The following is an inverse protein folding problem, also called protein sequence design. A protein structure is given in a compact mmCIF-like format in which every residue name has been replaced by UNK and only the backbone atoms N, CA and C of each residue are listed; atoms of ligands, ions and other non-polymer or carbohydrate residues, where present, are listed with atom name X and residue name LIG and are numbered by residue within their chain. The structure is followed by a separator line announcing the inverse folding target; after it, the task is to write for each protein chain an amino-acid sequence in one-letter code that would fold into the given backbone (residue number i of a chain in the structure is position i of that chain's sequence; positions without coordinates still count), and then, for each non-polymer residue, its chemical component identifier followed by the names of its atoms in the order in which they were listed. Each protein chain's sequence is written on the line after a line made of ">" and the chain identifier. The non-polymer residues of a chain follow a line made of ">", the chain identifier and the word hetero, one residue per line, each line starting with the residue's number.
data_IF_902750838645
#
_entry.id   IF_902750838645
#
_cell.length_a   1.000
_cell.length_b   1.000
_cell.length_c   1.000
_cell.angle_alpha   90.00
_cell.angle_beta   90.00
_cell.angle_gamma   90.00
#
_symmetry.space_group_name_H-M   'P 1'
#
loop_
_entity.id
_entity.type
_entity.pdbx_description
1 polymer ?
#
# COMPACT_ATOMS: atom_id res chain seq x y z
N UNK A 1 4.66 -20.41 2.98
CA UNK A 1 3.43 -19.32 2.56
C UNK A 1 4.71 -18.35 1.81
N UNK A 2 3.93 -18.57 0.83
CA UNK A 2 5.12 -17.42 -0.20
C UNK A 2 4.28 -15.85 -0.22
N UNK A 3 5.55 -14.99 0.49
CA UNK A 3 4.03 -13.65 0.54
C UNK A 3 4.61 -12.82 -0.71
N UNK A 4 3.72 -12.19 -1.05
CA UNK A 4 3.77 -11.01 -2.03
C UNK A 4 4.47 -10.00 -1.42
N UNK A 5 5.65 -9.61 -3.13
CA UNK A 5 6.33 -8.41 -2.85
C UNK A 5 5.79 -7.29 -3.00
N UNK A 6 4.61 -6.91 -3.46
CA UNK A 6 3.96 -5.96 -3.95
C UNK A 6 2.31 -6.16 -3.92
N UNK A 7 1.56 -4.74 -3.91
CA UNK A 7 0.54 -4.97 -4.53
C UNK A 7 0.56 -5.60 -5.92
N UNK A 8 -1.14 -6.22 -6.17
CA UNK A 8 -1.56 -6.45 -7.32
C UNK A 8 -2.04 -5.58 -8.09
N UNK A 9 -2.29 -5.83 -9.17
CA UNK A 9 -3.40 -5.09 -10.17
C UNK A 9 -4.61 -4.39 -9.66
N UNK A 10 -5.55 -5.59 -9.08
CA UNK A 10 -7.05 -5.16 -8.48
C UNK A 10 -6.55 -4.42 -6.91
N UNK A 11 -5.29 -4.84 -5.81
CA UNK A 11 -5.15 -3.95 -4.91
C UNK A 11 -5.09 -2.51 -5.31
N UNK A 12 -3.91 -2.34 -6.13
CA UNK A 12 -3.46 -1.31 -6.67
C UNK A 12 -4.63 -0.29 -7.19
N UNK A 13 -5.48 -1.03 -7.75
CA UNK A 13 -7.06 -0.24 -8.22
C UNK A 13 -7.89 0.48 -7.06
N UNK A 14 -7.80 -0.76 -5.69
CA UNK A 14 -8.49 -0.59 -4.53
C UNK A 14 -7.83 0.34 -4.25
N UNK A 15 -6.75 0.82 -4.18
CA UNK A 15 -6.20 1.50 -3.65
C UNK A 15 -6.02 2.79 -3.49
N UNK A 16 -6.26 2.88 -5.84
CA UNK A 16 -6.47 4.09 -6.69
C UNK A 16 -7.73 5.15 -5.75
N UNK A 17 -8.52 3.77 -5.63
CA UNK A 17 -9.96 4.57 -5.53
C UNK A 17 -10.26 4.88 -3.79
N UNK A 18 -9.44 4.31 -2.77
CA UNK A 18 -9.04 4.87 -1.78
C UNK A 18 -8.52 6.30 -1.74
N UNK A 19 -7.93 7.17 -3.15
CA UNK A 19 -7.42 8.58 -3.39
C UNK A 19 -5.90 8.40 -3.17
N UNK A 20 -5.41 7.47 -2.96
CA UNK A 20 -4.02 7.36 -2.57
C UNK A 20 -3.40 8.01 -3.65
N UNK A 21 -2.49 9.08 -3.48
CA UNK A 21 -1.45 9.67 -4.42
C UNK A 21 -0.22 8.85 -5.01
N UNK A 22 -0.58 8.17 -6.73
CA UNK A 22 0.17 7.41 -7.26
C UNK A 22 1.51 7.69 -7.14
N UNK A 23 2.48 9.04 -6.48
CA UNK A 23 3.51 9.08 -6.74
C UNK A 23 4.03 8.40 -5.56
N UNK A 24 3.30 7.97 -4.48
CA UNK A 24 3.56 7.49 -3.49
C UNK A 24 4.13 5.92 -3.74
N UNK A 25 3.55 5.34 -4.90
CA UNK A 25 4.34 4.00 -5.31
C UNK A 25 5.59 3.86 -5.81
N UNK A 26 6.26 2.92 -4.96
CA UNK A 26 7.96 2.32 -4.95
C UNK A 26 8.01 1.51 -6.51
N UNK A 27 6.74 0.89 -6.80
CA UNK A 27 6.78 0.13 -7.90
C UNK A 27 5.55 0.11 -9.05
N UNK A 28 5.97 -0.47 -10.18
CA UNK A 28 5.23 -0.21 -11.12
C UNK A 28 4.59 -1.56 -11.50
N UNK A 29 3.55 -1.79 -12.02
CA UNK A 29 3.38 -3.40 -13.48
C UNK A 29 3.15 -2.23 -14.24
N UNK A 30 3.56 -3.49 -15.49
CA UNK A 30 3.47 -2.72 -17.04
C UNK A 30 3.29 -3.93 -17.63
N UNK A 31 3.03 -3.98 -18.90
CA UNK A 31 2.93 -4.72 -19.97
C UNK A 31 4.52 -4.44 -21.31
N UNK A 32 5.52 -5.39 -20.90
CA UNK A 32 6.77 -5.28 -22.12
C UNK A 32 6.24 -5.01 -23.61
N UNK A 33 6.42 -3.83 -23.82
CA UNK A 33 6.19 -3.88 -25.46
C UNK A 33 7.21 -4.88 -26.57
N UNK A 34 7.38 -5.58 -27.55
CA UNK A 34 8.32 -6.60 -27.98
C UNK A 34 8.17 -6.07 -29.37
N UNK A 35 9.06 -5.47 -29.92
CA UNK A 35 9.77 -4.47 -31.13
C UNK A 35 9.32 -5.31 -32.36
N UNK A 36 9.56 -6.73 -32.19
CA UNK A 36 9.90 -7.80 -33.34
C UNK A 36 8.91 -8.59 -33.74
N UNK A 37 7.72 -8.68 -32.63
CA UNK A 37 6.60 -9.19 -32.78
C UNK A 37 5.53 -8.34 -33.46
N UNK A 38 5.49 -6.68 -32.80
CA UNK A 38 4.59 -5.93 -32.82
C UNK A 38 3.63 -5.77 -31.84
N UNK A 39 3.49 -6.72 -30.87
CA UNK A 39 2.60 -6.94 -29.85
C UNK A 39 3.46 -6.29 -28.73
N UNK A 40 2.12 -6.40 -27.88
CA UNK A 40 3.17 -6.36 -26.18
C UNK A 40 2.74 -7.91 -25.63
N UNK A 41 3.48 -8.44 -24.46
CA UNK A 41 3.65 -9.39 -23.71
C UNK A 41 1.98 -9.42 -23.09
N UNK A 42 1.86 -11.00 -22.64
CA UNK A 42 0.96 -11.42 -22.41
C UNK A 42 0.87 -10.97 -20.79
N UNK A 43 2.10 -11.13 -20.68
CA UNK A 43 2.36 -11.19 -18.66
C UNK A 43 2.13 -9.74 -18.49
N UNK A 44 1.94 -9.32 -17.62
CA UNK A 44 2.50 -8.15 -16.49
C UNK A 44 3.78 -8.53 -15.88
N UNK A 45 4.66 -7.36 -16.07
CA UNK A 45 6.08 -7.64 -15.19
C UNK A 45 5.94 -6.17 -13.72
N UNK A 46 6.26 -6.43 -12.89
CA UNK A 46 7.04 -6.07 -11.75
C UNK A 46 8.23 -4.97 -11.95
N UNK A 47 8.13 -3.86 -12.02
CA UNK A 47 9.29 -3.03 -11.75
C UNK A 47 9.27 -3.00 -10.29
N UNK A 48 10.82 -2.50 -9.96
CA UNK A 48 10.74 -1.55 -8.55
C UNK A 48 11.79 -0.06 -8.97
N UNK A 49 10.36 0.44 -9.44
CA UNK A 49 10.92 1.90 -9.75
C UNK A 49 9.58 2.87 -9.26
N UNK A 50 10.02 3.99 -9.06
CA UNK A 50 8.90 5.12 -8.57
C UNK A 50 7.55 5.45 -9.59
N UNK A 51 6.66 5.43 -9.07
CA UNK A 51 5.18 5.53 -10.64
C UNK A 51 5.88 6.84 -11.40
N UNK A 52 6.47 7.97 -10.97
CA UNK A 52 6.38 9.06 -11.73
C UNK A 52 7.65 9.21 -12.77
N UNK A 53 8.74 8.11 -12.54
CA UNK A 53 9.85 8.25 -13.02
C UNK A 53 9.69 7.03 -14.00
N UNK A 54 8.74 6.29 -13.87
CA UNK A 54 8.36 4.63 -14.89
C UNK A 54 7.20 5.52 -15.82
N UNK A 55 6.05 6.68 -15.62
CA UNK A 55 4.91 7.12 -16.28
C UNK A 55 6.03 8.61 -17.04
N UNK A 56 7.15 8.72 -16.85
CA UNK A 56 8.13 9.34 -17.42
C UNK A 56 8.68 8.79 -19.13
N UNK A 57 9.46 7.51 -18.30
CA UNK A 57 10.06 6.82 -19.23
C UNK A 57 9.31 5.98 -20.51
N UNK A 58 8.14 4.99 -19.96
CA UNK A 58 6.89 4.44 -20.68
C UNK A 58 5.64 4.70 -20.70
N UNK A 59 5.45 5.98 -20.77
CA UNK A 59 4.08 6.26 -20.93
C UNK A 59 2.98 6.13 -19.51
N UNK A 60 2.11 7.21 -19.38
CA UNK A 60 0.99 7.17 -18.30
C UNK A 60 -0.20 5.48 -18.20
N UNK A 61 -0.42 5.33 -19.97
CA UNK A 61 -1.42 4.49 -19.90
C UNK A 61 -0.71 3.21 -19.62
N UNK A 62 0.43 2.72 -19.28
CA UNK A 62 1.38 1.56 -19.63
C UNK A 62 1.71 1.18 -18.39
N UNK A 63 1.75 1.69 -17.38
CA UNK A 63 2.13 1.76 -16.16
C UNK A 63 1.05 1.67 -15.08
N UNK A 64 1.01 0.77 -13.98
CA UNK A 64 0.28 0.61 -13.18
C UNK A 64 0.95 0.82 -11.69
N UNK A 65 0.37 1.71 -10.73
CA UNK A 65 1.40 2.08 -10.10
C UNK A 65 1.23 0.37 -9.34
N UNK A 66 2.43 0.15 -7.83
CA UNK A 66 2.26 -0.55 -7.62
C UNK A 66 2.90 0.09 -5.70
N UNK A 67 2.40 -0.70 -4.85
CA UNK A 67 3.44 -0.57 -3.68
C UNK A 67 3.83 -2.04 -2.80
N UNK A 68 5.19 -1.56 -2.38
CA UNK A 68 5.43 -2.78 -1.35
C UNK A 68 4.94 -2.10 0.52
N UNK A 69 5.34 -3.19 0.88
CA UNK A 69 5.22 -3.84 2.58
C UNK A 69 5.28 -2.50 3.04
N UNK A 70 6.41 -1.90 2.79
CA UNK A 70 7.14 -0.96 3.70
C UNK A 70 6.44 0.39 3.26
N UNK A 71 6.24 0.84 2.05
CA UNK A 71 5.44 2.42 1.89
C UNK A 71 4.03 2.00 2.62
N UNK A 72 3.12 0.97 2.51
CA UNK A 72 1.87 0.39 2.71
C UNK A 72 2.25 0.91 4.53
N UNK A 73 2.90 0.47 5.28
CA UNK A 73 2.90 1.02 6.57
C UNK A 73 3.42 1.88 6.80
N UNK A 74 4.14 2.73 5.94
CA UNK A 74 4.32 4.47 5.89
C UNK A 74 3.33 5.13 5.92
N UNK A 75 2.52 4.70 4.87
CA UNK A 75 1.18 5.40 4.84
C UNK A 75 0.33 5.37 5.66
N UNK A 76 0.34 4.42 6.73
CA UNK A 76 -0.43 4.46 7.91
C UNK A 76 -0.06 5.22 9.00
N UNK A 77 -1.09 6.04 9.91
CA UNK A 77 -1.02 6.52 10.97
C UNK A 77 -0.38 5.31 11.68
N UNK A 78 0.74 5.94 12.69
CA UNK A 78 0.87 5.00 13.55
C UNK A 78 -0.35 5.07 14.95
N UNK A 79 -0.73 6.02 14.96
CA UNK A 79 -2.27 6.11 15.92
C UNK A 79 -3.21 6.71 15.11
N UNK A 80 -4.48 6.18 16.33
CA UNK A 80 -5.71 7.16 15.60
C UNK A 80 -6.38 7.26 16.77
N UNK A 81 -7.30 8.79 16.52
CA UNK A 81 -8.10 8.87 18.09
C UNK A 81 -9.52 8.80 17.72
N UNK A 82 -10.19 8.10 18.62
CA UNK A 82 -11.64 8.45 18.26
C UNK A 82 -12.30 8.62 19.83
N UNK A 83 -13.08 10.11 19.70
CA UNK A 83 -13.33 10.52 20.83
C UNK A 83 -12.06 10.71 21.89
N UNK A 84 -11.76 10.58 23.24
CA UNK A 84 -10.67 10.63 24.08
C UNK A 84 -9.88 9.50 24.06
N UNK A 85 -9.72 8.26 22.94
CA UNK A 85 -9.36 7.17 23.68
C UNK A 85 -8.06 7.31 22.09
N UNK A 86 -7.18 6.65 22.47
CA UNK A 86 -5.82 6.85 21.20
C UNK A 86 -5.44 5.03 20.84
N UNK A 87 -5.63 4.75 19.69
CA UNK A 87 -4.91 3.75 19.29
C UNK A 87 -4.16 3.58 18.53
N UNK A 88 -3.11 2.42 19.16
CA UNK A 88 -1.87 2.37 18.10
C UNK A 88 -1.77 1.02 17.08
N UNK A 89 -1.16 1.65 16.12
CA UNK A 89 -1.30 0.61 14.94
C UNK A 89 -0.44 -0.86 15.36
N UNK A 90 -0.92 -2.17 15.52
CA UNK A 90 -0.50 -3.00 15.90
C UNK A 90 -0.64 -4.32 14.57
N UNK A 91 0.24 -5.14 14.44
CA UNK A 91 0.46 -6.26 13.23
C UNK A 91 0.88 -7.41 13.94
N UNK A 92 0.13 -8.91 13.82
CA UNK A 92 0.58 -9.93 14.65
C UNK A 92 0.35 -10.85 13.40
N UNK A 93 1.45 -12.16 13.49
CA UNK A 93 1.14 -13.47 12.67
C UNK A 93 0.31 -14.14 13.48
N UNK A 94 -0.98 -14.85 12.61
CA UNK A 94 -1.59 -15.65 13.11
C UNK A 94 -1.59 -16.90 12.42
N UNK A 95 -1.40 -18.04 13.55
CA UNK A 95 -0.61 -19.21 13.46
C UNK A 95 -1.30 -20.08 11.93
N UNK A 96 -0.96 -20.35 10.98
CA UNK A 96 -1.66 -20.80 10.05
C UNK A 96 -2.42 -19.98 8.72
N UNK A 97 -2.68 -19.07 9.38
CA UNK A 97 -3.91 -17.76 8.91
C UNK A 97 -3.42 -17.14 8.43
N UNK A 98 -1.95 -15.94 8.43
CA UNK A 98 -1.33 -14.95 7.91
C UNK A 98 -1.25 -13.91 8.84
N UNK A 99 -1.21 -12.34 8.59
CA UNK A 99 -1.01 -11.54 9.46
C UNK A 99 -3.00 -10.51 9.32
N UNK A 100 -2.88 -10.37 10.99
CA UNK A 100 -4.54 -9.56 10.98
C UNK A 100 -3.59 -8.08 11.77
N UNK A 101 -3.79 -7.19 10.96
CA UNK A 101 -3.25 -5.30 11.43
C UNK A 101 -4.50 -5.15 11.72
N UNK A 102 -4.79 -4.14 12.40
CA UNK A 102 -6.06 -3.27 13.43
C UNK A 102 -4.81 -1.88 14.31
N UNK A 103 -5.88 -1.46 14.80
CA UNK A 103 -5.29 -0.58 16.07
C UNK A 103 -5.98 -0.77 17.68
N UNK A 104 -4.93 -0.66 18.08
CA UNK A 104 -5.19 -1.14 19.54
C UNK A 104 -5.29 0.27 20.66
N UNK A 105 -6.07 -0.06 21.73
CA UNK A 105 -5.99 0.49 22.77
C UNK A 105 -5.48 -0.62 23.74
N UNK A 106 -4.63 -0.58 24.60
CA UNK A 106 -3.94 -0.72 25.52
C UNK A 106 -4.53 -0.46 27.22
N UNK A 107 -4.94 0.71 27.27
CA UNK A 107 -5.30 1.32 28.39
C UNK A 107 -6.67 1.66 28.40
N UNK A 108 -7.08 0.70 30.13
CA UNK A 108 -7.98 0.58 30.21
C UNK A 108 -9.08 -0.80 29.35
N UNK A 109 -10.16 -0.41 28.88
CA UNK A 109 -10.90 -1.65 28.50
C UNK A 109 -10.19 -1.92 26.90
N UNK A 110 -9.32 -3.16 26.72
CA UNK A 110 -9.32 -3.47 25.77
C UNK A 110 -10.04 -3.60 24.64
N UNK A 111 -9.60 -2.33 23.36
CA UNK A 111 -10.65 -2.70 22.42
C UNK A 111 -9.43 -2.50 21.35
N UNK A 112 -10.12 -2.64 19.89
CA UNK A 112 -9.71 -2.81 18.99
C UNK A 112 -10.74 -2.40 17.80
N UNK A 113 -10.00 -1.66 16.61
CA UNK A 113 -10.34 -0.91 15.76
C UNK A 113 -9.60 -1.27 14.21
N UNK A 114 -10.26 -1.41 13.36
CA UNK A 114 -10.27 -1.66 11.79
C UNK A 114 -9.34 -3.29 12.10
N UNK A 115 -9.26 -4.22 12.66
CA UNK A 115 -8.93 -5.47 12.72
C UNK A 115 -9.26 -6.09 11.40
N UNK A 116 -8.12 -6.60 10.60
CA UNK A 116 -8.27 -7.39 9.12
C UNK A 116 -8.44 -8.79 9.80
N UNK A 117 -9.14 -9.32 8.55
CA UNK A 117 -9.19 -11.23 8.91
C UNK A 117 -7.72 -11.12 8.47
N UNK A 118 -7.36 -12.24 9.17
CA UNK A 118 -5.31 -12.79 8.77
C UNK A 118 -5.42 -13.27 7.40
N UNK A 119 -4.83 -12.37 6.68
CA UNK A 119 -4.46 -13.08 5.24
C UNK A 119 -2.79 -12.64 4.56
N UNK A 120 -2.60 -12.34 3.68
CA UNK A 120 -1.06 -11.76 3.32
C UNK A 120 -0.64 -10.52 3.74
N UNK A 121 0.07 -10.08 4.09
CA UNK A 121 0.89 -8.82 4.80
C UNK A 121 -0.30 -7.32 3.75
N UNK A 122 0.67 -7.72 2.92
CA UNK A 122 -0.16 -6.65 1.65
C UNK A 122 -1.41 -6.93 1.65
N UNK A 123 -2.60 -7.86 1.22
CA UNK A 123 -4.20 -7.40 1.55
C UNK A 123 -4.24 -7.03 2.90
N UNK A 124 -3.86 -7.21 4.09
CA UNK A 124 -4.06 -6.95 5.48
C UNK A 124 -3.51 -5.49 5.70
N UNK A 125 -2.87 -5.05 4.78
CA UNK A 125 -2.28 -3.27 4.55
C UNK A 125 -3.20 -2.88 3.92
N UNK A 126 -3.65 -3.36 2.82
CA UNK A 126 -4.77 -2.68 1.34
C UNK A 126 -6.21 -2.84 2.73
N UNK A 127 -6.74 -3.49 2.79
CA UNK A 127 -7.78 -3.47 3.40
C UNK A 127 -7.77 -2.71 4.94
N UNK A 128 -6.73 -2.47 5.62
CA UNK A 128 -6.64 -1.74 6.94
C UNK A 128 -6.95 0.04 6.10
N UNK A 129 -6.47 0.50 4.78
CA UNK A 129 -6.11 1.39 4.30
C UNK A 129 -7.52 1.92 3.74
N UNK A 130 -8.58 0.58 3.18
CA UNK A 130 -9.61 1.11 2.92
C UNK A 130 -10.24 1.09 4.24
N UNK A 131 -10.05 0.85 5.19
CA UNK A 131 -11.03 0.65 6.46
C UNK A 131 -10.46 2.24 7.25
N UNK A 132 -9.45 2.64 6.86
CA UNK A 132 -8.87 4.54 7.26
C UNK A 132 -9.27 5.46 6.76
N UNK A 133 -9.89 4.86 5.28
CA UNK A 133 -10.27 6.39 4.41
C UNK A 133 -12.22 5.83 4.49
N UNK A 134 -12.68 4.66 4.29
CA UNK A 134 -14.28 4.59 4.78
C UNK A 134 -14.64 5.41 6.25
N UNK A 135 -13.52 5.58 7.21
CA UNK A 135 -13.48 6.04 8.42
C UNK A 135 -13.26 7.29 8.58
N UNK A 136 -12.86 8.49 7.61
CA UNK A 136 -12.73 9.64 7.07
C UNK A 136 -11.13 9.26 8.11
N UNK A 137 -10.24 8.76 8.46
CA UNK A 137 -9.25 9.09 9.41
C UNK A 137 -7.60 9.54 8.21
N UNK A 138 -7.03 10.20 8.07
CA UNK A 138 -5.52 10.57 7.55
C UNK A 138 -4.81 9.63 7.36
N UNK A 139 -4.26 9.27 6.36
CA UNK A 139 -3.36 8.50 5.95
C UNK A 139 -1.76 9.68 6.05
N UNK A 140 -0.66 9.30 6.36
CA UNK A 140 0.19 9.94 6.57
C UNK A 140 1.08 10.36 4.81
N UNK A 141 1.52 11.93 5.09
CA UNK A 141 2.12 12.23 3.89
C UNK A 141 3.54 11.67 3.84
N UNK A 142 4.11 10.64 2.34
CA UNK A 142 5.50 10.74 2.62
C UNK A 142 5.96 11.64 1.96
N UNK A 143 7.47 11.63 2.70
CA UNK A 143 8.16 12.81 2.26
C UNK A 143 9.97 12.05 1.57
N UNK A 144 9.81 12.45 0.47
CA UNK A 144 11.23 12.09 -0.03
C UNK A 144 12.26 13.13 0.39
N UNK A 145 13.23 12.48 0.93
CA UNK A 145 14.55 12.67 1.72
C UNK A 145 15.22 13.20 0.72
N UNK A 146 15.20 13.27 -1.11
CA UNK A 146 15.88 13.79 -2.04
C UNK A 146 15.79 14.86 -2.37
N UNK A 147 15.02 15.93 -1.53
CA UNK A 147 14.44 17.22 -1.53
C UNK A 147 15.42 17.87 -0.57
N UNK A 148 15.88 17.14 0.22
CA UNK A 148 16.37 18.40 1.47
C UNK A 148 18.09 18.48 1.00
N UNK A 149 18.62 18.13 -0.45
CA UNK A 149 19.62 18.56 -0.52
C UNK A 149 20.02 19.73 -1.87
N UNK A 150 19.06 20.44 -1.79
CA UNK A 150 18.90 22.04 -2.49
C UNK A 150 18.85 23.18 -1.84
N UNK A 151 19.16 23.31 -0.48
CA UNK A 151 19.08 24.61 0.14
C UNK A 151 20.26 24.93 0.69
#
# INVERSE_FOLDING_TARGET
>A
MKFSTSTNIDQSHRLMQCGLDTNTADMVWRRIYDPISDSYEDKEHLLVMKYDTAKTIYGETDVIPAWGLSVLLALMPETITQGKTIYYLDFAPYDNKGWGFGYFNSTGIRSIKGLTYPCDPIEAAVRLIEWLKVNDYSLNTIIDSDNEKEN
#
